data_IF_554707439231
#
_entry.id   IF_554707439231
#
_cell.length_a   1.000
_cell.length_b   1.000
_cell.length_c   1.000
_cell.angle_alpha   90.00
_cell.angle_beta   90.00
_cell.angle_gamma   90.00
#
_symmetry.space_group_name_H-M   'P 1'
#
loop_
_entity.id
_entity.type
_entity.pdbx_description
1 polymer ?
#
# COMPACT_ATOMS: atom_id res chain seq x y z
N UNK A 1 4.51 29.55 -12.10
CA UNK A 1 5.83 28.94 -12.55
C UNK A 1 5.80 27.81 -11.16
N UNK A 2 5.67 27.73 -10.74
CA UNK A 2 5.47 26.62 -8.91
C UNK A 2 4.51 25.43 -9.53
N UNK A 3 3.75 25.88 -10.09
CA UNK A 3 2.71 24.76 -11.08
C UNK A 3 3.20 23.75 -12.04
N UNK A 4 4.11 24.75 -12.82
CA UNK A 4 4.98 23.79 -13.33
C UNK A 4 5.75 23.26 -13.19
N UNK A 5 6.40 23.48 -11.85
CA UNK A 5 7.19 22.61 -11.15
C UNK A 5 6.57 21.43 -10.34
N UNK A 6 5.21 21.27 -10.22
CA UNK A 6 4.73 20.52 -8.84
C UNK A 6 4.30 19.31 -9.98
N UNK A 7 3.70 20.14 -11.22
CA UNK A 7 3.38 19.57 -12.67
C UNK A 7 4.80 17.84 -13.10
N UNK A 8 5.30 18.80 -13.24
CA UNK A 8 7.16 18.11 -13.41
C UNK A 8 7.65 16.96 -12.56
N UNK A 9 7.20 17.27 -11.55
CA UNK A 9 8.09 16.51 -9.97
C UNK A 9 6.48 15.27 -10.30
N UNK A 10 5.35 15.36 -10.45
CA UNK A 10 4.41 14.07 -10.03
C UNK A 10 4.69 13.50 -11.36
N UNK A 11 4.63 13.83 -13.02
CA UNK A 11 4.91 13.39 -14.00
C UNK A 11 6.16 12.24 -13.99
N UNK A 12 7.35 13.02 -13.05
CA UNK A 12 8.54 11.86 -13.14
C UNK A 12 7.84 11.17 -12.16
N UNK A 13 7.19 11.27 -10.71
CA UNK A 13 6.83 10.49 -10.04
C UNK A 13 6.24 9.46 -10.65
N UNK A 14 5.59 9.91 -11.24
CA UNK A 14 4.40 8.95 -11.73
C UNK A 14 5.03 8.05 -12.53
N UNK A 15 5.92 7.83 -13.32
CA UNK A 15 7.11 7.59 -14.12
C UNK A 15 7.63 5.93 -13.86
N UNK A 16 8.04 6.60 -12.12
CA UNK A 16 8.78 5.59 -11.36
C UNK A 16 7.87 5.30 -10.45
N UNK A 17 6.55 5.43 -9.91
CA UNK A 17 5.95 4.92 -9.42
C UNK A 17 5.59 3.48 -9.81
N UNK A 18 5.16 2.78 -10.99
CA UNK A 18 5.60 1.26 -10.65
C UNK A 18 6.17 0.51 -10.32
N UNK A 19 7.55 0.79 -10.91
CA UNK A 19 8.67 -0.23 -10.14
C UNK A 19 9.05 0.09 -8.76
N UNK A 20 8.25 0.77 -7.95
CA UNK A 20 8.46 1.67 -6.83
C UNK A 20 7.21 0.38 -5.92
N UNK A 21 6.14 0.48 -6.20
CA UNK A 21 4.90 -0.58 -5.67
C UNK A 21 5.79 -2.21 -6.28
N UNK A 22 6.33 -2.15 -7.40
CA UNK A 22 6.86 -3.45 -7.55
C UNK A 22 7.76 -4.12 -6.67
N UNK A 23 8.37 -3.75 -6.10
CA UNK A 23 9.83 -3.57 -5.40
C UNK A 23 9.24 -4.13 -3.49
N UNK A 24 7.90 -3.74 -3.40
CA UNK A 24 7.58 -3.61 -2.41
C UNK A 24 6.72 -5.15 -2.53
N UNK A 25 6.09 -5.64 -3.62
CA UNK A 25 5.65 -6.89 -3.35
C UNK A 25 6.53 -8.20 -4.11
N UNK A 26 7.64 -7.45 -4.38
CA UNK A 26 8.09 -8.81 -5.63
C UNK A 26 9.53 -8.18 -5.12
N UNK A 27 10.63 -9.72 -4.73
CA UNK A 27 11.77 -9.65 -4.58
C UNK A 27 12.56 -9.90 -6.80
N UNK A 28 14.18 -9.29 -6.72
CA UNK A 28 14.49 -9.35 -7.83
C UNK A 28 14.61 -10.88 -8.66
N UNK A 29 13.74 -12.00 -8.28
CA UNK A 29 13.71 -13.17 -8.93
C UNK A 29 12.34 -13.01 -9.42
N UNK A 30 11.08 -11.91 -9.09
CA UNK A 30 9.78 -12.14 -8.95
C UNK A 30 9.06 -12.75 -8.25
N UNK A 31 9.89 -13.53 -7.15
CA UNK A 31 8.93 -14.18 -5.81
C UNK A 31 8.50 -13.01 -5.19
N UNK A 32 6.92 -13.30 -4.80
CA UNK A 32 6.20 -12.57 -3.39
C UNK A 32 7.23 -12.35 -1.96
N UNK A 33 7.21 -11.58 -1.86
CA UNK A 33 8.17 -11.13 -0.79
C UNK A 33 6.95 -11.47 0.61
N UNK A 34 7.65 -11.84 1.98
CA UNK A 34 7.02 -12.44 2.95
C UNK A 34 5.89 -10.76 3.62
N UNK A 35 5.20 -11.72 3.80
CA UNK A 35 3.86 -11.08 4.21
C UNK A 35 4.17 -11.24 5.67
N UNK A 36 3.96 -9.65 6.89
CA UNK A 36 4.25 -9.63 8.47
C UNK A 36 2.61 -9.75 8.68
N UNK A 37 2.24 -10.36 10.08
CA UNK A 37 0.94 -10.66 10.82
C UNK A 37 0.02 -9.35 10.87
N UNK A 38 0.56 -8.38 10.45
CA UNK A 38 -0.50 -6.93 10.16
C UNK A 38 -1.09 -7.32 9.23
N UNK A 39 -0.40 -7.63 7.99
CA UNK A 39 -1.18 -8.43 6.86
C UNK A 39 -1.96 -8.76 7.02
N UNK A 40 -2.09 -10.44 7.62
CA UNK A 40 -3.68 -11.22 8.00
C UNK A 40 -4.57 -10.17 8.40
N UNK A 41 -4.35 -9.05 9.57
CA UNK A 41 -5.13 -8.55 10.16
C UNK A 41 -5.90 -7.70 9.54
N UNK A 42 -5.17 -6.77 8.67
CA UNK A 42 -5.48 -5.87 7.58
C UNK A 42 -6.52 -6.18 6.21
N UNK A 43 -5.90 -7.59 6.05
CA UNK A 43 -6.84 -8.55 4.79
C UNK A 43 -8.11 -8.81 5.80
N UNK A 44 -8.89 -8.90 6.68
CA UNK A 44 -9.76 -9.50 7.47
C UNK A 44 -10.24 -7.98 7.60
N UNK A 45 -9.99 -7.37 7.77
CA UNK A 45 -10.45 -5.95 8.17
C UNK A 45 -11.00 -5.47 6.45
N UNK A 46 -10.63 -5.66 5.61
CA UNK A 46 -10.71 -5.10 4.18
C UNK A 46 -12.39 -5.98 3.97
N UNK A 47 -11.74 -7.56 4.34
CA UNK A 47 -13.06 -8.35 3.45
C UNK A 47 -14.15 -7.67 4.63
N UNK A 48 -14.12 -7.38 6.02
CA UNK A 48 -15.05 -7.03 6.57
C UNK A 48 -15.72 -5.78 6.06
N UNK A 49 -15.03 -4.74 5.62
CA UNK A 49 -15.48 -3.71 4.76
C UNK A 49 -15.79 -3.65 3.60
N UNK A 50 -15.64 -4.24 2.96
CA UNK A 50 -16.61 -4.74 1.13
C UNK A 50 -17.67 -5.62 2.04
N UNK A 51 -17.96 -6.61 2.65
CA UNK A 51 -19.20 -6.94 3.21
C UNK A 51 -19.89 -5.92 4.01
N UNK A 52 -20.09 -4.83 4.48
CA UNK A 52 -20.62 -3.87 5.23
C UNK A 52 -20.61 -4.50 6.95
N UNK A 53 -19.71 -5.19 6.94
CA UNK A 53 -19.44 -5.88 8.61
C UNK A 53 -18.54 -4.97 9.46
N UNK A 54 -18.60 -3.60 8.60
CA UNK A 54 -17.50 -2.28 9.45
C UNK A 54 -18.65 -1.69 9.97
N UNK A 55 -18.47 -1.15 11.52
CA UNK A 55 -18.63 0.48 12.35
C UNK A 55 -18.06 1.35 11.67
N UNK A 56 -18.60 2.58 11.32
CA UNK A 56 -18.46 3.55 11.14
C UNK A 56 -16.75 3.87 11.79
N UNK A 57 -16.66 4.13 12.50
CA UNK A 57 -15.39 3.94 13.49
C UNK A 57 -14.12 3.10 13.84
N UNK A 58 -14.64 2.25 12.51
CA UNK A 58 -13.63 1.12 12.74
C UNK A 58 -13.27 1.44 11.13
N UNK A 59 -13.90 2.34 10.03
CA UNK A 59 -13.53 2.61 8.92
C UNK A 59 -12.36 3.56 8.69
N UNK A 60 -11.57 4.29 9.85
CA UNK A 60 -10.22 5.09 10.14
C UNK A 60 -9.62 4.08 11.13
N UNK A 61 -8.80 3.84 10.43
CA UNK A 61 -7.49 3.37 10.87
C UNK A 61 -6.02 4.67 10.89
N UNK A 62 -5.70 4.16 12.57
CA UNK A 62 -4.53 4.61 12.52
C UNK A 62 -3.78 4.02 12.44
N UNK A 63 -2.59 4.33 11.73
CA UNK A 63 -1.14 3.40 11.54
C UNK A 63 0.02 3.90 12.04
N UNK A 64 0.19 4.01 13.41
CA UNK A 64 1.54 4.30 14.30
C UNK A 64 2.41 4.03 13.54
N UNK A 65 3.62 4.23 13.92
CA UNK A 65 4.94 4.40 13.85
C UNK A 65 6.11 4.66 13.16
N UNK A 66 7.54 4.53 13.57
CA UNK A 66 8.82 5.19 12.40
C UNK A 66 8.79 5.21 11.02
N UNK A 67 9.65 6.20 11.29
CA UNK A 67 9.88 6.54 9.44
C UNK A 67 10.53 4.97 8.97
N UNK A 68 10.65 4.05 7.45
CA UNK A 68 10.90 3.12 7.68
C UNK A 68 10.43 1.53 8.04
N UNK A 69 9.76 1.40 8.93
CA UNK A 69 8.85 -0.10 9.52
C UNK A 69 7.88 -0.61 8.16
N UNK A 70 8.06 -0.02 7.20
CA UNK A 70 7.29 -0.81 6.00
C UNK A 70 6.08 -0.72 5.99
N UNK A 71 4.95 0.38 6.61
CA UNK A 71 3.86 1.20 6.26
C UNK A 71 3.90 0.98 5.17
N UNK A 72 3.96 1.83 4.25
CA UNK A 72 3.52 1.38 2.31
C UNK A 72 3.59 0.32 1.78
N UNK A 73 4.69 -0.44 2.46
CA UNK A 73 4.97 -1.81 1.89
C UNK A 73 3.71 -2.69 2.28
N UNK A 74 3.24 -2.39 3.69
CA UNK A 74 2.08 -3.39 3.90
C UNK A 74 0.67 -3.08 2.84
N UNK A 75 0.68 -1.61 3.07
CA UNK A 75 -0.19 -1.23 2.18
C UNK A 75 -0.45 -1.71 0.04
N UNK A 76 0.97 -1.31 -0.11
CA UNK A 76 1.18 -1.99 -1.37
C UNK A 76 0.67 -3.62 -1.40
N UNK A 77 1.32 -4.44 -0.83
CA UNK A 77 0.90 -5.17 -0.70
C UNK A 77 -0.14 -6.10 -0.41
N UNK A 78 -1.32 -5.09 0.00
CA UNK A 78 -2.40 -5.70 0.75
C UNK A 78 -3.47 -5.17 -1.02
N UNK A 79 -2.72 -4.00 -1.38
CA UNK A 79 -3.67 -3.66 -2.63
C UNK A 79 -3.24 -4.53 -4.14
N UNK A 80 -1.78 -5.20 -4.01
CA UNK A 80 -1.86 -6.60 -4.89
C UNK A 80 -2.69 -7.47 -4.79
N UNK A 81 -3.05 -8.15 -3.84
CA UNK A 81 -3.01 -9.27 -3.51
C UNK A 81 -4.34 -9.43 -3.85
N UNK A 82 -5.40 -8.27 -4.34
CA UNK A 82 -6.85 -8.18 -5.20
C UNK A 82 -6.82 -8.17 -6.58
N UNK A 83 -5.63 -8.39 -7.08
CA UNK A 83 -5.66 -8.95 -8.33
C UNK A 83 -4.56 -9.79 -9.01
N UNK A 84 -4.57 -11.07 -7.95
CA UNK A 84 -4.31 -12.11 -8.44
C UNK A 84 -5.38 -13.14 -7.85
#
# INVERSE_FOLDING_TARGET
MEEAKIEQFFIKWQVTLPQRIEGYIYDENRKILPTRFMFSKFKKLIGRFLNNELYETEKIILMPGIRGIGKSTLLAQLYAIEKI
#
